data_IF_916879692788
#
_entry.id   IF_916879692788
#
_cell.length_a   1.000
_cell.length_b   1.000
_cell.length_c   1.000
_cell.angle_alpha   90.00
_cell.angle_beta   90.00
_cell.angle_gamma   90.00
#
_symmetry.space_group_name_H-M   'P 1'
#
loop_
_entity.id
_entity.type
_entity.pdbx_description
1 polymer ?
#
# COMPACT_ATOMS: atom_id res chain seq x y z
N UNK A 1 41.34 6.56 61.51
CA UNK A 1 41.69 5.62 60.56
C UNK A 1 40.71 5.19 59.63
N UNK A 2 40.53 5.94 58.66
CA UNK A 2 39.98 5.22 57.21
C UNK A 2 38.89 4.20 57.08
N UNK A 3 37.81 4.91 56.44
CA UNK A 3 36.89 4.98 55.32
C UNK A 3 37.42 3.18 54.56
N UNK A 4 35.88 3.42 54.06
CA UNK A 4 35.85 2.98 52.46
C UNK A 4 34.09 1.78 52.82
N UNK A 5 33.55 2.35 51.75
CA UNK A 5 32.29 1.32 51.17
C UNK A 5 33.08 0.98 49.86
N UNK A 6 32.40 -0.29 49.36
CA UNK A 6 32.09 -0.88 47.96
C UNK A 6 30.77 -1.55 48.52
N UNK A 7 29.59 -1.35 47.12
CA UNK A 7 28.38 -1.70 46.86
C UNK A 7 28.79 -3.44 46.11
N UNK A 8 28.10 -4.48 46.87
CA UNK A 8 28.16 -5.70 45.35
C UNK A 8 26.49 -5.88 44.95
N UNK A 9 26.34 -5.88 43.95
CA UNK A 9 25.12 -5.72 43.25
C UNK A 9 23.78 -7.42 43.63
N UNK A 10 22.82 -7.20 43.44
CA UNK A 10 21.76 -7.98 42.70
C UNK A 10 22.37 -8.71 41.64
N UNK A 11 22.31 -9.69 41.12
CA UNK A 11 22.66 -10.62 40.28
C UNK A 11 20.88 -10.58 39.35
N UNK A 12 21.93 -9.58 38.08
CA UNK A 12 20.62 -9.71 37.30
C UNK A 12 20.45 -10.82 36.50
N UNK A 13 19.13 -11.15 36.65
CA UNK A 13 18.51 -12.68 36.17
C UNK A 13 18.01 -11.92 34.26
N UNK A 14 19.33 -12.15 33.44
CA UNK A 14 18.96 -11.47 31.72
C UNK A 14 17.90 -12.61 32.09
N UNK A 15 16.47 -12.86 32.12
CA UNK A 15 15.71 -13.12 31.12
C UNK A 15 15.66 -12.53 29.73
N UNK A 16 16.08 -13.21 28.78
CA UNK A 16 16.30 -12.80 27.13
C UNK A 16 14.93 -12.35 27.04
N UNK A 17 14.31 -10.84 27.30
CA UNK A 17 13.47 -10.06 26.53
C UNK A 17 14.04 -10.15 25.58
N UNK A 18 13.46 -10.71 24.61
CA UNK A 18 13.48 -10.12 23.32
C UNK A 18 12.25 -9.29 22.91
N UNK A 19 13.06 -7.90 23.20
CA UNK A 19 11.93 -6.76 22.69
C UNK A 19 11.75 -6.92 21.33
N UNK A 20 10.53 -7.35 21.07
CA UNK A 20 10.08 -6.87 19.81
C UNK A 20 9.37 -5.77 20.22
N UNK A 21 10.60 -5.12 19.92
CA UNK A 21 10.49 -3.33 18.53
C UNK A 21 9.51 -3.33 17.61
N UNK A 22 8.65 -4.40 17.16
CA UNK A 22 7.91 -4.59 16.15
C UNK A 22 7.68 -3.15 15.70
N UNK A 23 8.68 -2.98 15.18
CA UNK A 23 8.19 -2.18 14.26
C UNK A 23 7.58 -2.48 12.95
N UNK A 24 5.81 -1.95 13.17
CA UNK A 24 5.30 -2.17 11.95
C UNK A 24 6.13 -1.06 11.28
N UNK A 25 6.69 -2.01 10.15
CA UNK A 25 7.49 -1.45 9.35
C UNK A 25 6.02 -1.25 7.70
N UNK A 26 6.12 -0.42 6.68
CA UNK A 26 5.71 -0.30 5.76
C UNK A 26 5.89 -0.86 4.72
N UNK A 27 6.60 -2.33 4.92
CA UNK A 27 6.91 -3.35 4.78
C UNK A 27 6.16 -4.26 4.37
N UNK A 28 5.01 -4.15 4.46
CA UNK A 28 4.07 -5.19 4.18
C UNK A 28 2.11 -4.54 4.23
N UNK A 29 2.58 -3.35 3.28
CA UNK A 29 1.10 -2.89 3.24
C UNK A 29 0.25 -3.90 2.49
N UNK A 30 -0.81 -3.69 2.69
CA UNK A 30 -2.07 -4.72 2.11
C UNK A 30 -2.14 -4.71 0.76
N UNK A 31 -2.55 -5.84 -0.41
CA UNK A 31 -2.83 -6.05 -1.70
C UNK A 31 -4.31 -4.68 -1.69
N UNK A 32 -3.80 -3.51 -2.62
CA UNK A 32 -4.73 -2.71 -2.89
C UNK A 32 -5.54 -3.65 -4.26
N UNK A 33 -7.04 -3.33 -4.06
CA UNK A 33 -8.07 -3.82 -5.03
C UNK A 33 -8.67 -2.47 -5.46
N UNK A 34 -9.98 -2.92 -6.65
CA UNK A 34 -10.45 -2.15 -6.96
C UNK A 34 -12.15 -2.64 -6.40
N UNK A 35 -12.49 -1.10 -5.50
CA UNK A 35 -13.52 -1.58 -4.71
C UNK A 35 -14.81 -1.53 -5.75
N UNK A 36 -15.74 -2.79 -4.82
CA UNK A 36 -17.34 -2.66 -5.88
C UNK A 36 -17.08 -3.62 -7.51
N UNK A 37 -15.65 -3.97 -7.39
CA UNK A 37 -15.55 -5.12 -8.45
C UNK A 37 -16.44 -6.46 -8.47
N UNK A 38 -16.43 -7.12 -9.47
CA UNK A 38 -17.70 -8.26 -9.31
C UNK A 38 -16.38 -9.32 -8.34
N UNK A 39 -17.23 -10.29 -8.01
CA UNK A 39 -16.66 -12.04 -7.70
C UNK A 39 -15.79 -12.38 -8.61
N UNK A 40 -15.78 -12.25 -9.34
CA UNK A 40 -15.35 -12.24 -10.83
C UNK A 40 -14.28 -11.72 -11.44
N UNK A 41 -14.10 -10.72 -10.39
CA UNK A 41 -12.88 -9.43 -10.72
C UNK A 41 -13.31 -8.96 -11.89
N UNK A 42 -14.42 -8.32 -12.01
CA UNK A 42 -14.98 -7.49 -13.51
C UNK A 42 -14.80 -5.77 -12.88
N UNK A 43 -14.70 -4.91 -13.65
CA UNK A 43 -14.41 -3.36 -13.42
C UNK A 43 -15.66 -3.19 -14.46
N UNK A 44 -16.87 -2.42 -13.94
CA UNK A 44 -17.29 -1.65 -15.35
C UNK A 44 -16.67 -0.47 -15.27
N UNK A 45 -16.92 -0.37 -16.42
CA UNK A 45 -16.36 0.80 -17.47
C UNK A 45 -17.36 2.56 -17.59
N UNK A 46 -18.70 1.73 -16.63
CA UNK A 46 -19.71 3.09 -16.93
C UNK A 46 -20.01 3.39 -15.62
N UNK A 47 -18.91 3.09 -14.98
CA UNK A 47 -18.90 3.69 -13.39
C UNK A 47 -17.08 4.66 -13.24
N UNK A 48 -17.29 5.38 -12.58
CA UNK A 48 -15.44 5.60 -11.69
C UNK A 48 -14.75 4.24 -11.39
N UNK A 49 -13.46 4.64 -11.70
CA UNK A 49 -13.16 3.13 -10.89
C UNK A 49 -12.59 3.59 -9.87
N UNK A 50 -12.59 2.45 -8.62
CA UNK A 50 -12.53 3.07 -7.12
C UNK A 50 -11.12 2.00 -6.67
N UNK A 51 -10.39 3.03 -6.56
CA UNK A 51 -8.36 2.17 -6.04
C UNK A 51 -9.23 2.20 -4.26
N UNK A 52 -8.74 0.94 -3.64
CA UNK A 52 -8.86 0.67 -2.51
C UNK A 52 -7.96 0.42 -1.91
N UNK A 53 -6.47 1.12 -0.92
CA UNK A 53 -5.75 0.21 -0.24
C UNK A 53 -6.31 -0.31 0.96
N UNK A 54 -6.30 -1.12 1.61
CA UNK A 54 -6.84 -1.99 2.90
C UNK A 54 -6.04 -1.09 4.04
N UNK A 55 -7.03 -0.71 5.54
CA UNK A 55 -5.96 0.04 6.61
C UNK A 55 -5.08 -0.94 6.71
N UNK A 56 -3.91 -0.07 7.55
CA UNK A 56 -2.87 -0.83 7.56
C UNK A 56 -2.93 0.05 9.18
N UNK A 57 -1.84 -0.03 10.24
CA UNK A 57 -1.20 0.51 10.98
C UNK A 57 0.00 0.87 10.95
N UNK A 58 0.77 1.88 10.08
CA UNK A 58 1.60 2.11 10.48
C UNK A 58 2.18 3.56 10.37
N UNK A 59 2.03 4.41 11.15
CA UNK A 59 2.15 5.89 11.21
C UNK A 59 3.01 6.84 10.70
N UNK A 60 3.87 6.02 10.14
CA UNK A 60 4.99 6.65 9.05
C UNK A 60 4.68 6.27 7.75
N UNK A 61 3.78 5.82 7.31
CA UNK A 61 3.37 5.55 6.09
C UNK A 61 1.93 6.75 5.73
N UNK A 62 2.72 7.86 5.04
CA UNK A 62 1.80 9.17 5.34
C UNK A 62 0.80 9.56 3.80
N UNK A 63 1.77 8.64 2.71
CA UNK A 63 1.15 8.81 1.03
C UNK A 63 1.41 7.44 0.37
N UNK A 64 -0.26 7.36 -0.63
CA UNK A 64 0.27 6.25 -1.33
C UNK A 64 -0.09 6.87 -3.11
N UNK A 65 1.19 6.27 -4.10
CA UNK A 65 0.40 6.64 -5.28
C UNK A 65 -0.42 4.77 -5.56
N UNK A 66 -1.06 4.88 -5.95
CA UNK A 66 -1.70 3.72 -6.99
C UNK A 66 -2.21 3.96 -8.44
N UNK A 67 -1.61 2.93 -9.18
CA UNK A 67 -1.54 3.12 -10.37
C UNK A 67 -2.42 1.63 -10.96
N UNK A 68 -3.64 1.94 -11.56
CA UNK A 68 -4.29 0.81 -12.38
C UNK A 68 -3.35 1.00 -13.99
N UNK A 69 -2.53 -0.22 -13.85
CA UNK A 69 -1.70 -0.48 -15.27
C UNK A 69 -2.27 -1.40 -15.82
N UNK A 70 -1.96 -1.91 -17.05
CA UNK A 70 -2.39 -2.78 -18.10
C UNK A 70 -1.35 -4.05 -17.58
N UNK A 71 -2.34 -5.12 -17.41
CA UNK A 71 -1.84 -7.10 -17.10
C UNK A 71 -0.97 -7.51 -17.69
N UNK A 72 -0.41 -7.12 -19.28
CA UNK A 72 0.18 -7.75 -19.91
C UNK A 72 1.84 -6.86 -20.48
N UNK A 73 1.84 -5.78 -18.72
CA UNK A 73 3.20 -4.94 -18.26
C UNK A 73 3.27 -4.06 -19.99
N UNK A 74 2.43 -3.62 -20.74
CA UNK A 74 2.89 -2.18 -21.72
C UNK A 74 2.43 -1.20 -20.72
N UNK A 75 2.83 0.00 -21.23
CA UNK A 75 2.78 1.24 -20.17
C UNK A 75 1.54 1.89 -20.51
N UNK A 76 0.58 1.38 -21.20
CA UNK A 76 -0.58 2.02 -21.50
C UNK A 76 -2.18 0.98 -22.19
N UNK A 77 -2.87 1.12 -21.95
CA UNK A 77 -3.47 2.50 -20.80
C UNK A 77 -2.76 2.05 -19.63
N UNK A 78 -2.63 3.36 -18.72
CA UNK A 78 -2.03 2.89 -17.52
C UNK A 78 -3.04 4.38 -16.44
N UNK A 79 -4.15 4.44 -16.02
CA UNK A 79 -4.38 5.32 -14.77
C UNK A 79 -3.80 5.53 -12.99
N UNK A 80 -3.54 6.32 -12.94
CA UNK A 80 -2.27 7.01 -11.58
C UNK A 80 -3.34 7.67 -10.83
N UNK A 81 -3.62 7.59 -9.35
CA UNK A 81 -3.99 8.49 -8.63
C UNK A 81 -3.41 8.37 -7.22
N UNK A 82 -3.37 9.21 -6.48
CA UNK A 82 -2.38 9.56 -5.22
C UNK A 82 -3.49 9.83 -3.64
N UNK A 83 -3.25 9.12 -2.69
CA UNK A 83 -3.32 9.92 -1.61
C UNK A 83 -2.90 10.10 0.21
N UNK A 84 -3.41 11.20 0.79
CA UNK A 84 -2.33 11.00 1.35
C UNK A 84 -3.15 9.09 2.83
N UNK A 85 -2.44 8.71 3.70
CA UNK A 85 -2.70 7.67 4.26
C UNK A 85 -3.12 7.98 5.73
N UNK A 86 -4.19 7.81 5.98
CA UNK A 86 -4.66 7.60 7.74
C UNK A 86 -4.33 6.27 8.46
N UNK A 87 -3.64 6.82 9.41
CA UNK A 87 -3.30 5.02 9.93
C UNK A 87 -4.41 4.47 10.48
N UNK A 88 -4.44 3.04 10.11
CA UNK A 88 -5.85 2.66 10.52
C UNK A 88 -7.17 2.49 10.05
N UNK A 89 -7.00 3.45 8.95
CA UNK A 89 -8.45 4.00 7.72
C UNK A 89 -8.40 3.46 6.38
N UNK A 90 -9.24 2.73 5.95
CA UNK A 90 -8.42 2.28 4.35
C UNK A 90 -8.31 3.88 3.64
N UNK A 91 -7.64 3.62 2.51
CA UNK A 91 -7.14 4.57 1.33
C UNK A 91 -7.85 4.86 0.46
N UNK A 92 -8.66 5.59 -0.12
CA UNK A 92 -9.58 5.29 -1.43
C UNK A 92 -9.04 6.64 -2.43
N UNK A 93 -8.61 6.07 -3.72
CA UNK A 93 -8.67 6.59 -4.84
C UNK A 93 -9.42 6.49 -5.69
N UNK A 94 -10.14 7.49 -6.55
CA UNK A 94 -11.23 6.88 -7.14
C UNK A 94 -10.48 8.10 -8.35
N UNK A 95 -10.41 7.00 -9.22
CA UNK A 95 -9.78 7.07 -11.12
C UNK A 95 -10.56 7.13 -12.37
N UNK A 96 -10.47 8.11 -13.05
CA UNK A 96 -11.69 8.70 -14.05
C UNK A 96 -11.27 7.90 -15.48
N UNK A 97 -11.67 7.05 -15.88
CA UNK A 97 -11.39 6.32 -17.32
C UNK A 97 -11.96 7.09 -19.08
N UNK A 98 -11.34 8.48 -18.20
CA UNK A 98 -11.84 9.43 -19.17
C UNK A 98 -10.81 10.29 -19.84
N UNK A 99 -10.15 10.30 -21.24
CA UNK A 99 -9.60 11.20 -21.90
C UNK A 99 -9.48 11.49 -23.21
N UNK A 100 -8.41 12.19 -23.60
CA UNK A 100 -8.21 12.82 -25.32
C UNK A 100 -7.55 11.73 -25.76
N UNK A 101 -6.80 10.84 -24.95
CA UNK A 101 -5.76 10.10 -25.87
C UNK A 101 -6.38 8.37 -26.01
N UNK A 102 -6.89 7.82 -26.98
CA UNK A 102 -7.35 6.68 -26.76
C UNK A 102 -6.29 5.74 -26.24
N UNK A 103 -5.00 5.95 -26.10
CA UNK A 103 -4.22 4.51 -26.04
C UNK A 103 -3.81 4.87 -24.62
N UNK A 104 -4.74 6.06 -23.64
CA UNK A 104 -4.53 5.86 -22.56
C UNK A 104 -6.08 5.35 -21.48
N UNK A 105 -6.77 4.68 -22.41
CA UNK A 105 -8.24 4.50 -22.15
C UNK A 105 -8.49 3.05 -21.96
N UNK A 106 -8.57 2.58 -20.53
CA UNK A 106 -9.24 0.78 -20.74
C UNK A 106 -10.41 0.71 -21.56
N UNK A 107 -10.66 -0.13 -22.36
CA UNK A 107 -11.79 -1.11 -22.64
C UNK A 107 -11.40 -2.08 -22.32
N UNK A 108 -12.99 -2.77 -22.76
CA UNK A 108 -13.35 -3.92 -22.03
C UNK A 108 -12.62 -5.21 -22.62
N UNK A 109 -11.35 -5.50 -23.60
CA UNK A 109 -10.73 -6.24 -24.16
C UNK A 109 -9.39 -6.35 -23.17
N UNK A 110 -8.85 -5.21 -22.38
CA UNK A 110 -7.54 -4.93 -21.78
C UNK A 110 -8.40 -5.79 -20.50
N UNK A 111 -7.05 -5.91 -19.94
CA UNK A 111 -7.22 -6.49 -18.14
C UNK A 111 -6.25 -5.92 -17.50
N UNK A 112 -6.07 -5.32 -16.20
CA UNK A 112 -5.39 -4.48 -15.41
C UNK A 112 -4.99 -5.25 -14.10
N UNK A 113 -4.36 -4.56 -13.33
CA UNK A 113 -4.02 -5.14 -11.88
C UNK A 113 -3.21 -3.65 -11.47
N UNK A 114 -3.47 -3.50 -9.88
CA UNK A 114 -3.01 -2.32 -9.23
C UNK A 114 -1.83 -2.79 -8.80
N UNK A 115 -0.73 -2.16 -9.30
CA UNK A 115 0.16 -2.03 -8.49
C UNK A 115 0.48 -0.42 -7.80
N UNK A 116 1.29 -0.10 -7.13
CA UNK A 116 1.63 1.41 -6.41
C UNK A 116 2.99 1.22 -5.22
N UNK A 117 2.75 2.64 -4.55
CA UNK A 117 3.85 2.71 -4.02
C UNK A 117 3.67 3.79 -2.68
N UNK A 118 4.43 3.56 -1.55
CA UNK A 118 4.18 3.93 -0.90
C UNK A 118 4.89 5.25 0.02
N UNK A 119 4.64 6.21 0.46
CA UNK A 119 6.00 6.91 1.26
C UNK A 119 5.85 6.77 2.67
N UNK A 120 7.13 6.64 2.85
CA UNK A 120 7.83 6.64 4.63
C UNK A 120 8.33 7.89 4.82
N UNK A 121 7.82 7.83 6.31
CA UNK A 121 8.60 9.36 6.96
C UNK A 121 9.99 8.64 7.20
N UNK A 122 11.13 9.45 7.12
CA UNK A 122 12.52 9.37 7.46
C UNK A 122 12.93 8.19 6.48
N UNK A 123 12.00 8.26 5.34
CA UNK A 123 13.10 7.21 4.09
C UNK A 123 13.36 7.66 3.10
N UNK A 124 14.39 7.50 2.12
CA UNK A 124 14.79 8.04 0.77
C UNK A 124 14.34 6.91 -0.42
N UNK A 125 13.75 5.68 0.09
CA UNK A 125 12.93 5.34 -0.82
C UNK A 125 11.85 4.50 -0.36
N UNK A 126 11.17 4.53 -1.55
CA UNK A 126 9.19 4.19 -0.86
C UNK A 126 8.91 2.75 -1.63
N UNK A 127 8.79 1.90 -0.28
CA UNK A 127 8.28 0.63 -0.93
C UNK A 127 6.99 0.41 -1.85
N UNK A 128 7.48 -0.42 -2.54
CA UNK A 128 6.06 -0.95 -3.34
C UNK A 128 4.88 -1.77 -2.43
N UNK A 129 3.68 -1.96 -2.98
CA UNK A 129 2.39 -2.52 -2.74
C UNK A 129 2.54 -3.66 -3.07
N UNK A 130 1.97 -4.90 -2.61
CA UNK A 130 1.89 -5.95 -3.25
C UNK A 130 1.06 -5.76 -4.83
N UNK A 131 1.58 -6.51 -5.44
CA UNK A 131 0.13 -6.35 -7.06
C UNK A 131 -0.86 -7.15 -6.72
N UNK A 132 -1.63 -6.37 -7.14
CA UNK A 132 -3.35 -7.14 -7.05
C UNK A 132 -3.41 -8.39 -7.83
N UNK A 133 -4.69 -8.72 -7.89
CA UNK A 133 -5.27 -9.68 -8.74
C UNK A 133 -5.33 -9.16 -10.16
N UNK A 134 -5.37 -9.97 -11.55
CA UNK A 134 -5.97 -9.26 -12.20
C UNK A 134 -7.33 -9.02 -12.71
N UNK A 135 -7.52 -8.00 -12.67
CA UNK A 135 -9.09 -7.28 -13.48
C UNK A 135 -9.61 -7.41 -15.03
N UNK A 136 -10.92 -7.85 -15.29
CA UNK A 136 -11.18 -7.73 -16.65
C UNK A 136 -12.25 -6.81 -16.68
N UNK A 137 -12.65 -5.73 -17.67
CA UNK A 137 -13.25 -5.10 -17.60
C UNK A 137 -14.42 -5.21 -18.70
N UNK A 138 -15.64 -4.71 -18.19
CA UNK A 138 -16.90 -4.88 -18.84
C UNK A 138 -17.66 -3.46 -18.99
N UNK A 139 -18.96 -3.11 -19.78
CA UNK A 139 -19.53 -2.00 -20.05
C UNK A 139 -20.26 -1.94 -18.93
#
# INVERSE_FOLDING_TARGET
>A
MHVIDFLFTPKLRLQTGAIRYGYAICTHPPTPVVQGASAKKEISLSKGIVLELPAFKDPRCTFVILNLANADNSNRPLLSGSSSITSGEPTIITLENTGTDPSMIFKPTHKARITGTVQVTDMDTWPDTPESAVYSFIE
#
